data_IF_684309420542
#
_entry.id   IF_684309420542
#
_cell.length_a   1.000
_cell.length_b   1.000
_cell.length_c   1.000
_cell.angle_alpha   90.00
_cell.angle_beta   90.00
_cell.angle_gamma   90.00
#
_symmetry.space_group_name_H-M   'P 1'
#
loop_
_entity.id
_entity.type
_entity.pdbx_description
1 polymer ?
#
# COMPACT_ATOMS: atom_id res chain seq x y z
N UNK A 1 5.83 14.34 2.98
CA UNK A 1 6.11 14.36 2.07
C UNK A 1 5.86 15.08 1.15
N UNK A 2 7.45 15.23 -0.08
CA UNK A 2 7.24 15.87 -1.29
C UNK A 2 6.13 15.44 -2.20
N UNK A 3 6.22 16.48 -3.02
CA UNK A 3 5.54 15.70 -4.42
C UNK A 3 5.82 14.83 -5.17
N UNK A 4 7.29 14.78 -5.31
CA UNK A 4 8.17 14.13 -6.29
C UNK A 4 7.78 12.67 -5.35
N UNK A 5 8.72 12.56 -4.25
CA UNK A 5 8.27 11.27 -3.51
C UNK A 5 6.80 10.63 -3.43
N UNK A 6 5.72 11.50 -2.98
CA UNK A 6 4.81 11.36 -3.49
C UNK A 6 4.11 10.89 -4.56
N UNK A 7 4.64 11.34 -5.82
CA UNK A 7 4.13 10.62 -6.74
C UNK A 7 4.86 9.49 -7.00
N UNK A 8 5.96 9.27 -6.80
CA UNK A 8 6.75 8.06 -6.37
C UNK A 8 6.24 6.56 -5.67
N UNK A 9 5.74 6.98 -4.20
CA UNK A 9 4.95 6.48 -3.78
C UNK A 9 3.64 5.93 -4.27
N UNK A 10 2.79 6.93 -4.52
CA UNK A 10 1.81 6.43 -5.40
C UNK A 10 2.10 5.54 -6.68
N UNK A 11 2.36 5.75 -7.44
CA UNK A 11 3.14 4.63 -8.30
C UNK A 11 3.52 3.42 -7.93
N UNK A 12 4.65 3.33 -7.39
CA UNK A 12 4.83 2.33 -6.23
C UNK A 12 3.64 1.56 -6.16
N UNK A 13 2.72 1.90 -5.03
CA UNK A 13 1.49 0.96 -4.54
C UNK A 13 0.70 0.76 -5.45
N UNK A 14 0.60 1.71 -6.52
CA UNK A 14 -0.28 0.64 -8.30
C UNK A 14 0.30 -0.74 -7.80
N UNK A 15 1.56 -0.63 -8.09
CA UNK A 15 2.33 -1.54 -9.20
C UNK A 15 2.13 -3.00 -7.76
N UNK A 16 2.16 -2.66 -7.07
CA UNK A 16 2.00 -3.23 -5.52
C UNK A 16 0.90 -4.03 -5.73
N UNK A 17 -0.76 -3.08 -5.86
CA UNK A 17 -1.59 -3.23 -6.27
C UNK A 17 -2.46 -4.22 -8.02
N UNK A 18 -1.49 -3.97 -8.52
CA UNK A 18 -1.47 -5.56 -9.70
C UNK A 18 -0.79 -6.62 -9.58
N UNK A 19 0.39 -6.45 -8.51
CA UNK A 19 0.89 -7.35 -7.78
C UNK A 19 -0.10 -8.55 -6.84
N UNK A 20 -0.95 -7.93 -6.07
CA UNK A 20 -1.95 -8.38 -5.64
C UNK A 20 -3.58 -8.77 -6.14
N UNK A 21 -3.53 -8.18 -7.06
CA UNK A 21 -4.63 -8.89 -7.44
C UNK A 21 -5.08 -10.70 -8.04
N UNK A 22 -5.86 -11.08 -7.17
CA UNK A 22 -5.81 -12.68 -7.30
C UNK A 22 -5.38 -12.66 -5.85
N UNK A 23 -4.30 -12.41 -5.17
CA UNK A 23 -3.41 -12.91 -4.31
C UNK A 23 -4.31 -12.49 -2.98
N UNK A 24 -4.72 -11.82 -2.61
CA UNK A 24 -5.53 -11.49 -1.54
C UNK A 24 -6.55 -12.44 -0.73
N UNK A 25 -7.01 -12.99 0.39
CA UNK A 25 -7.46 -13.60 0.74
C UNK A 25 -9.06 -13.52 0.86
N UNK A 26 -9.66 -14.30 0.43
CA UNK A 26 -11.84 -14.11 0.14
C UNK A 26 -11.65 -13.54 1.66
N UNK A 27 -12.85 -12.65 2.04
CA UNK A 27 -13.36 -11.75 2.85
C UNK A 27 -15.08 -12.38 3.06
N UNK A 28 -15.67 -12.48 4.10
CA UNK A 28 -17.15 -12.63 3.84
C UNK A 28 -17.37 -11.59 3.79
N UNK A 29 -16.76 -10.43 3.94
CA UNK A 29 -17.67 -8.92 3.98
C UNK A 29 -17.29 -8.12 2.75
N UNK A 30 -16.49 -8.78 1.88
CA UNK A 30 -15.91 -8.35 0.51
C UNK A 30 -16.25 -9.52 -0.81
N UNK A 31 -18.11 -10.18 -0.97
CA UNK A 31 -17.81 -11.30 -1.82
C UNK A 31 -18.23 -11.01 -3.39
N UNK A 32 -17.15 -10.05 -3.55
CA UNK A 32 -16.71 -9.91 -5.04
C UNK A 32 -15.37 -9.91 -5.23
N UNK A 33 -14.51 -10.05 -4.04
CA UNK A 33 -12.91 -9.69 -3.67
C UNK A 33 -12.75 -8.70 -3.23
N UNK A 34 -11.70 -8.41 -2.64
CA UNK A 34 -10.89 -7.06 -2.32
C UNK A 34 -10.27 -6.39 -3.02
N UNK A 35 -10.44 -5.01 -3.06
CA UNK A 35 -9.64 -4.13 -4.39
C UNK A 35 -7.83 -4.10 -3.41
N UNK A 36 -6.93 -4.78 -4.39
CA UNK A 36 -6.05 -4.49 -3.81
C UNK A 36 -5.15 -3.09 -3.46
N UNK A 37 -5.50 -2.13 -4.27
CA UNK A 37 -5.09 -0.71 -4.70
C UNK A 37 -5.38 -0.20 -3.25
N UNK A 38 -7.12 0.13 -3.03
CA UNK A 38 -7.10 0.22 -1.35
C UNK A 38 -6.82 -0.24 -0.32
N UNK A 39 -6.63 -1.87 -0.48
CA UNK A 39 -5.63 -2.52 0.69
C UNK A 39 -4.85 -1.70 1.22
N UNK A 40 -3.83 -1.09 0.17
CA UNK A 40 -2.23 -1.61 0.55
C UNK A 40 -2.05 0.53 1.11
N UNK A 41 -3.20 0.84 0.24
CA UNK A 41 -3.37 2.61 0.93
C UNK A 41 -3.71 1.94 2.01
N UNK A 42 -5.01 1.42 2.88
CA UNK A 42 -5.58 1.32 4.19
C UNK A 42 -4.22 0.65 5.18
N UNK A 43 -3.45 0.12 4.54
CA UNK A 43 -2.32 -0.99 5.82
C UNK A 43 -1.30 0.03 5.71
N UNK A 44 -1.22 0.59 4.75
CA UNK A 44 -0.13 1.98 4.91
C UNK A 44 -0.49 3.26 5.93
N UNK A 45 -1.91 3.59 5.71
CA UNK A 45 -2.08 4.36 6.52
C UNK A 45 -2.76 3.74 7.91
N UNK A 46 -2.34 2.23 8.52
CA UNK A 46 -2.67 2.02 9.60
C UNK A 46 -0.97 1.69 10.24
N UNK A 47 -0.63 1.38 9.62
CA UNK A 47 1.27 1.05 10.15
C UNK A 47 1.64 2.39 10.16
N UNK A 48 1.27 3.49 9.71
CA UNK A 48 2.18 4.79 9.73
C UNK A 48 1.36 5.45 10.45
N UNK A 49 0.29 5.28 11.17
CA UNK A 49 -1.03 5.84 11.55
C UNK A 49 -1.09 7.59 10.75
N UNK A 50 -0.58 7.72 9.43
CA UNK A 50 -1.17 9.04 9.04
C UNK A 50 -1.14 8.71 7.01
N UNK A 51 -1.37 9.19 6.23
CA UNK A 51 -1.36 8.72 4.83
C UNK A 51 0.21 9.44 4.67
N UNK A 52 0.68 8.54 3.07
CA UNK A 52 1.83 7.84 2.79
C UNK A 52 2.15 9.89 2.47
N UNK A 53 1.18 10.99 2.16
CA UNK A 53 1.48 12.00 1.70
C UNK A 53 2.07 12.88 3.08
N UNK A 54 1.37 12.56 4.36
CA UNK A 54 1.95 13.34 5.13
C UNK A 54 3.25 13.10 6.22
N UNK A 55 3.79 11.73 5.85
CA UNK A 55 4.93 11.08 6.07
C UNK A 55 6.36 11.92 5.60
N UNK A 56 6.80 11.70 6.76
CA UNK A 56 8.41 13.12 6.08
C UNK A 56 8.89 11.63 5.26
N UNK A 57 9.92 13.04 4.24
CA UNK A 57 10.77 12.28 3.24
C UNK A 57 11.45 11.17 3.66
N UNK A 58 11.79 11.69 4.89
CA UNK A 58 13.08 10.72 5.87
C UNK A 58 12.77 9.27 5.75
N UNK A 59 11.43 8.97 5.90
CA UNK A 59 10.96 7.67 5.86
C UNK A 59 10.45 6.70 4.74
N UNK A 60 10.57 7.75 3.31
CA UNK A 60 10.40 7.23 1.99
C UNK A 60 10.36 5.60 1.68
N UNK A 61 11.52 5.47 2.23
CA UNK A 61 12.58 4.16 1.79
C UNK A 61 11.57 3.13 2.87
N UNK A 62 11.55 3.43 4.03
CA UNK A 62 10.83 2.29 4.95
C UNK A 62 8.87 2.02 4.85
N UNK A 63 8.45 3.06 4.18
CA UNK A 63 7.53 3.17 3.27
C UNK A 63 6.92 2.34 2.60
N UNK A 64 8.07 2.40 1.14
CA UNK A 64 8.20 1.25 -0.07
C UNK A 64 8.87 0.18 0.80
N UNK A 65 9.47 -0.18 1.75
CA UNK A 65 10.11 -1.61 2.05
C UNK A 65 9.04 -2.01 2.86
N UNK A 66 7.40 -1.45 3.71
CA UNK A 66 6.43 -1.86 4.06
C UNK A 66 5.34 -2.10 2.73
N UNK A 67 5.79 -1.53 1.95
CA UNK A 67 4.67 -1.77 0.11
C UNK A 67 5.31 -3.12 0.25
N UNK A 68 6.36 -3.65 -0.25
CA UNK A 68 7.10 -5.00 -0.89
C UNK A 68 6.39 -5.49 0.19
N UNK A 69 6.40 -5.81 2.07
CA UNK A 69 6.30 -6.82 2.42
C UNK A 69 4.90 -7.28 2.21
N UNK A 70 3.88 -6.06 1.98
CA UNK A 70 2.60 -6.41 2.10
C UNK A 70 2.31 -7.35 0.39
N UNK A 71 2.97 -7.02 -0.37
CA UNK A 71 3.26 -7.61 -1.96
C UNK A 71 3.93 -9.75 -1.32
N UNK A 72 4.56 -9.49 -0.36
CA UNK A 72 5.29 -10.65 -0.56
C UNK A 72 4.46 -11.45 0.57
N UNK A 73 3.66 -10.67 1.69
CA UNK A 73 2.71 -11.28 2.86
C UNK A 73 1.42 -10.95 2.37
N UNK A 74 0.96 -11.15 1.62
CA UNK A 74 -0.93 -11.01 1.17
C UNK A 74 -1.67 -11.63 2.45
N UNK A 75 -2.16 -10.85 3.01
CA UNK A 75 -3.44 -10.81 4.55
C UNK A 75 -4.63 -10.05 3.98
#
# INVERSE_FOLDING_TARGET
MNEENSKRIWTYMQEAGDKLVGKLPPSWQHPKGRNPYAHVAICVKGHFGQSYKDIPDEKLQQVLDYIDYLVENPK
#
